data_IF_247561546481
#
_entry.id   IF_247561546481
#
_cell.length_a   1.000
_cell.length_b   1.000
_cell.length_c   1.000
_cell.angle_alpha   90.00
_cell.angle_beta   90.00
_cell.angle_gamma   90.00
#
_symmetry.space_group_name_H-M   'P 1'
#
loop_
_entity.id
_entity.type
_entity.pdbx_description
1 polymer ?
#
# COMPACT_ATOMS: atom_id res chain seq x y z
N UNK A 1 26.75 -26.67 14.81
CA UNK A 1 26.98 -25.72 14.31
C UNK A 1 26.57 -25.81 13.11
N UNK A 2 25.70 -25.03 12.43
CA UNK A 2 23.91 -24.67 12.70
C UNK A 2 23.96 -23.49 12.05
N UNK A 3 23.16 -23.91 10.54
CA UNK A 3 23.01 -23.37 9.19
C UNK A 3 21.35 -23.21 9.80
N UNK A 4 20.87 -22.48 10.09
CA UNK A 4 19.72 -21.98 10.42
C UNK A 4 19.26 -20.56 9.78
N UNK A 5 19.70 -20.41 8.53
CA UNK A 5 18.62 -19.09 8.02
C UNK A 5 18.00 -18.88 7.08
N UNK A 6 17.58 -20.40 6.91
CA UNK A 6 15.48 -20.21 6.01
C UNK A 6 14.35 -19.81 6.71
N UNK A 7 14.33 -18.43 6.16
CA UNK A 7 13.54 -17.56 7.09
C UNK A 7 12.00 -17.95 6.35
N UNK A 8 11.46 -18.94 6.66
CA UNK A 8 10.07 -19.73 6.42
C UNK A 8 9.17 -18.63 5.96
N UNK A 9 8.95 -18.46 4.37
CA UNK A 9 7.63 -17.28 3.97
C UNK A 9 6.72 -18.02 4.64
N UNK A 10 6.07 -18.10 5.56
CA UNK A 10 4.27 -18.32 5.96
C UNK A 10 3.60 -17.59 4.70
N UNK A 11 3.29 -18.33 4.06
CA UNK A 11 1.98 -18.14 3.04
C UNK A 11 0.59 -18.50 3.82
N UNK A 12 0.55 -16.94 5.00
CA UNK A 12 -0.68 -16.78 5.95
C UNK A 12 -1.43 -16.67 4.64
N UNK A 13 -2.83 -17.98 4.93
CA UNK A 13 -4.01 -17.59 3.36
C UNK A 13 -4.40 -16.13 4.24
N UNK A 14 -4.67 -15.48 2.96
CA UNK A 14 -5.26 -13.97 2.96
C UNK A 14 -6.15 -13.91 3.43
N UNK A 15 -7.25 -15.08 4.11
CA UNK A 15 -8.51 -14.62 4.95
C UNK A 15 -8.63 -13.16 5.48
N UNK A 16 -9.43 -12.48 4.90
CA UNK A 16 -9.33 -11.12 5.64
C UNK A 16 -8.43 -9.58 5.79
N UNK A 17 -7.45 -9.77 4.82
CA UNK A 17 -6.63 -8.05 4.13
C UNK A 17 -7.78 -7.56 3.23
N UNK A 18 -7.91 -6.69 4.06
CA UNK A 18 -8.80 -5.32 2.83
C UNK A 18 -8.07 -5.58 1.86
N UNK A 19 -8.44 -5.52 0.73
CA UNK A 19 -7.99 -5.73 -0.76
C UNK A 19 -7.10 -4.07 -0.66
N UNK A 20 -5.74 -4.34 -1.08
CA UNK A 20 -4.33 -3.61 -0.92
C UNK A 20 -4.97 -2.16 -1.95
N UNK A 21 -5.11 -3.21 -3.50
CA UNK A 21 -5.64 -2.47 -4.56
C UNK A 21 -7.00 -1.82 -4.48
N UNK A 22 -8.14 -2.27 -3.80
CA UNK A 22 -9.29 -1.35 -3.80
C UNK A 22 -9.15 -0.23 -3.06
N UNK A 23 -8.17 -0.55 -1.50
CA UNK A 23 -7.75 0.91 -1.27
C UNK A 23 -7.04 2.14 -1.74
N UNK A 24 -5.90 1.23 -2.15
CA UNK A 24 -5.25 2.03 -3.30
C UNK A 24 -6.30 2.62 -4.31
N UNK A 25 -6.79 2.38 -5.19
CA UNK A 25 -7.93 2.76 -5.77
C UNK A 25 -8.90 4.02 -5.47
N UNK A 26 -9.64 3.93 -4.34
CA UNK A 26 -10.26 4.68 -3.61
C UNK A 26 -9.44 6.08 -2.94
N UNK A 27 -8.36 5.76 -2.54
CA UNK A 27 -7.00 6.76 -2.26
C UNK A 27 -7.11 7.50 -3.38
N UNK A 28 -7.00 7.21 -5.00
CA UNK A 28 -6.43 7.42 -5.70
C UNK A 28 -7.35 8.41 -6.84
N UNK A 29 -8.45 8.06 -6.30
CA UNK A 29 -9.89 8.98 -6.68
C UNK A 29 -10.23 9.88 -5.76
N UNK A 30 -10.15 9.71 -4.38
CA UNK A 30 -10.29 10.95 -3.41
C UNK A 30 -9.36 11.82 -3.98
N UNK A 31 -8.11 11.88 -4.07
CA UNK A 31 -7.07 12.54 -4.02
C UNK A 31 -7.01 13.12 -5.60
N UNK A 32 -7.62 12.66 -6.87
CA UNK A 32 -7.58 12.99 -7.90
C UNK A 32 -8.56 14.27 -8.22
N UNK A 33 -9.76 13.85 -7.74
CA UNK A 33 -10.79 14.73 -7.17
C UNK A 33 -10.53 15.78 -6.09
N UNK A 34 -9.53 16.24 -5.31
CA UNK A 34 -9.10 17.21 -4.69
C UNK A 34 -8.42 18.05 -5.45
N UNK A 35 -7.54 17.77 -6.38
CA UNK A 35 -6.55 18.22 -7.11
C UNK A 35 -5.22 18.25 -6.36
N UNK A 36 -4.45 16.92 -5.93
CA UNK A 36 -3.56 16.38 -5.41
C UNK A 36 -2.68 15.71 -6.52
N UNK A 37 -1.50 15.50 -6.65
CA UNK A 37 -0.58 14.14 -7.32
C UNK A 37 -0.79 13.05 -6.19
N UNK A 38 -1.55 11.98 -6.66
CA UNK A 38 -1.69 10.92 -5.99
C UNK A 38 -0.37 10.13 -5.75
N UNK A 39 0.00 10.01 -6.67
CA UNK A 39 1.75 9.34 -6.77
C UNK A 39 2.70 9.96 -5.60
N UNK A 40 2.49 11.24 -5.81
CA UNK A 40 3.23 12.33 -4.18
C UNK A 40 2.95 11.52 -3.07
N UNK A 41 1.65 12.15 -2.94
CA UNK A 41 0.96 12.17 -1.82
C UNK A 41 1.05 10.49 -1.28
N UNK A 42 0.50 9.63 -2.09
CA UNK A 42 0.84 8.19 -1.69
C UNK A 42 2.45 8.06 -1.47
N UNK A 43 3.46 8.52 -1.71
CA UNK A 43 5.14 7.95 -1.71
C UNK A 43 5.41 8.43 -0.41
N UNK A 44 4.60 9.86 -0.06
CA UNK A 44 4.72 10.81 0.98
C UNK A 44 4.47 9.67 2.19
N UNK A 45 3.40 9.59 2.00
CA UNK A 45 2.55 8.56 3.26
C UNK A 45 3.02 7.70 3.29
N UNK A 46 3.81 6.18 2.24
CA UNK A 46 4.79 5.07 2.90
C UNK A 46 6.06 5.88 3.33
N UNK A 47 6.34 6.53 3.02
CA UNK A 47 7.74 6.59 3.40
C UNK A 47 7.42 7.76 4.86
N UNK A 48 6.76 8.18 5.17
CA UNK A 48 6.77 9.14 6.80
C UNK A 48 5.75 8.39 7.08
N UNK A 49 4.59 7.63 7.24
CA UNK A 49 3.89 7.28 7.99
C UNK A 49 2.65 8.61 8.38
N UNK A 50 3.17 9.52 7.93
CA UNK A 50 2.34 10.37 8.14
C UNK A 50 0.73 10.85 7.61
N UNK A 51 -0.68 10.40 7.91
CA UNK A 51 -1.66 10.37 7.34
C UNK A 51 -2.15 11.91 6.93
N UNK A 52 -1.77 12.48 7.10
CA UNK A 52 -2.09 13.98 6.86
C UNK A 52 -1.74 13.94 4.65
N UNK A 53 -0.78 13.74 4.39
CA UNK A 53 -0.84 13.46 3.33
C UNK A 53 -2.07 13.19 2.21
N UNK A 54 -2.66 12.13 2.62
CA UNK A 54 -3.75 11.72 2.28
C UNK A 54 -5.34 12.29 2.40
N UNK A 55 -5.79 12.69 1.87
CA UNK A 55 -7.08 13.58 2.11
C UNK A 55 -8.36 12.76 2.82
N UNK A 56 -8.90 13.70 4.15
CA UNK A 56 -9.56 12.70 4.42
C UNK A 56 -11.26 12.33 3.17
N UNK A 57 -11.37 13.29 2.47
CA UNK A 57 -12.52 13.06 1.29
C UNK A 57 -12.76 11.18 0.80
N UNK A 58 -13.86 11.39 0.56
CA UNK A 58 -14.23 9.98 0.24
C UNK A 58 -13.77 8.49 1.56
N UNK A 59 -13.32 9.29 3.00
CA UNK A 59 -13.02 8.14 4.11
C UNK A 59 -11.30 7.98 3.44
N UNK A 60 -11.00 8.22 2.33
CA UNK A 60 -9.53 8.05 1.73
C UNK A 60 -8.33 7.85 2.89
N UNK A 61 -8.10 8.68 3.74
CA UNK A 61 -7.11 8.99 4.97
C UNK A 61 -7.78 7.66 5.80
N UNK A 62 -9.19 7.65 6.13
CA UNK A 62 -9.05 6.15 7.40
C UNK A 62 -8.99 5.00 6.38
N UNK A 63 -9.04 5.01 5.48
CA UNK A 63 -9.68 3.50 4.68
C UNK A 63 -7.58 3.24 4.34
N UNK A 64 -6.92 3.92 3.94
CA UNK A 64 -5.17 4.12 4.00
C UNK A 64 -4.70 3.50 5.13
N UNK A 65 -5.25 3.77 6.52
CA UNK A 65 -4.54 3.58 7.63
C UNK A 65 -5.49 2.12 8.20
N UNK A 66 -5.27 1.54 7.48
CA UNK A 66 -6.40 0.17 7.92
C UNK A 66 -5.05 -0.80 7.15
N UNK A 67 -4.89 -0.27 5.83
CA UNK A 67 -3.51 -1.07 5.44
C UNK A 67 -1.97 -1.25 6.00
N UNK A 68 -1.04 -1.75 6.65
CA UNK A 68 0.25 -1.91 6.49
C UNK A 68 0.79 -1.20 5.73
N UNK A 69 2.07 -0.27 6.10
CA UNK A 69 2.53 0.52 4.80
C UNK A 69 3.81 -0.52 3.71
N UNK A 70 4.29 -1.23 4.96
CA UNK A 70 4.95 -2.57 4.16
C UNK A 70 4.12 -3.01 2.90
N UNK A 71 2.54 -3.57 3.35
CA UNK A 71 1.73 -4.58 2.33
C UNK A 71 1.38 -3.58 0.76
N UNK A 72 1.46 -2.21 1.23
CA UNK A 72 0.73 -1.52 0.15
C UNK A 72 2.46 -1.30 -1.07
N UNK A 73 3.68 -1.35 -0.07
CA UNK A 73 5.05 -1.22 -0.53
C UNK A 73 5.69 -2.78 -1.25
N UNK A 74 5.25 -3.93 -1.15
CA UNK A 74 5.10 -5.26 -1.48
C UNK A 74 4.38 -5.24 -2.67
N UNK A 75 2.87 -4.91 -2.30
CA UNK A 75 2.39 -4.52 -3.37
C UNK A 75 2.57 -3.91 -4.95
N UNK A 76 2.99 -2.99 -4.71
CA UNK A 76 3.99 -1.91 -5.44
C UNK A 76 4.82 -2.25 -6.39
N UNK A 77 5.54 -3.21 -5.58
CA UNK A 77 6.92 -3.69 -6.30
C UNK A 77 6.46 -4.85 -7.35
N UNK A 78 5.63 -5.85 -6.33
CA UNK A 78 5.21 -7.12 -6.76
C UNK A 78 4.45 -7.00 -8.42
N UNK A 79 3.65 -5.56 -8.69
CA UNK A 79 2.79 -5.29 -9.53
C UNK A 79 4.27 -4.64 -11.14
N UNK A 80 5.33 -3.69 -10.00
CA UNK A 80 6.31 -3.21 -11.33
C UNK A 80 7.14 -4.71 -11.74
N UNK A 81 7.37 -5.55 -11.33
CA UNK A 81 7.71 -6.13 -11.93
C UNK A 81 7.38 -7.56 -12.70
N UNK A 82 6.29 -7.59 -12.06
CA UNK A 82 5.20 -8.63 -13.25
C UNK A 82 4.90 -7.69 -14.65
N UNK A 83 4.63 -6.28 -14.28
CA UNK A 83 4.55 -5.46 -15.62
C UNK A 83 5.80 -4.95 -16.42
N UNK A 84 6.92 -5.30 -15.75
CA UNK A 84 7.99 -4.62 -16.68
C UNK A 84 9.26 -5.42 -16.85
N UNK A 85 9.37 -6.19 -15.63
CA UNK A 85 10.27 -6.87 -16.20
C UNK A 85 9.91 -8.76 -15.95
N UNK A 86 8.83 -9.14 -16.07
CA UNK A 86 8.67 -10.26 -16.73
C UNK A 86 7.83 -10.10 -18.29
#
# INVERSE_FOLDING_TARGET
>A
MGDIHNTQYFKAVQENKLDVSQVLEQVYIALTEKGYNPVNQIVGYIMSGDPTYITSHKSARSLIMKVERDEILEELLAVYIDSKLK
#
